data_IF_079078883572
#
_entry.id   IF_079078883572
#
_cell.length_a   1.000
_cell.length_b   1.000
_cell.length_c   1.000
_cell.angle_alpha   90.00
_cell.angle_beta   90.00
_cell.angle_gamma   90.00
#
_symmetry.space_group_name_H-M   'P 1'
#
loop_
_entity.id
_entity.type
_entity.pdbx_description
1 polymer ?
#
# COMPACT_ATOMS: atom_id res chain seq x y z
N UNK A 1 63.20 15.94 -6.19
CA UNK A 1 63.53 14.57 -6.27
C UNK A 1 62.80 13.43 -5.02
N UNK A 2 61.72 12.72 -5.23
CA UNK A 2 61.87 11.42 -3.91
C UNK A 2 62.27 10.23 -5.17
N UNK A 3 63.13 9.02 -4.02
CA UNK A 3 63.95 8.59 -4.48
C UNK A 3 62.68 7.11 -5.23
N UNK A 4 63.41 6.32 -6.49
CA UNK A 4 62.73 5.18 -6.93
C UNK A 4 62.77 3.85 -6.12
N UNK A 5 61.21 3.16 -6.15
CA UNK A 5 61.09 2.04 -5.65
C UNK A 5 62.15 1.08 -6.55
N UNK A 6 62.42 -0.12 -5.77
CA UNK A 6 62.91 -1.17 -6.48
C UNK A 6 61.95 -1.92 -6.41
N UNK A 7 62.27 -2.74 -7.88
CA UNK A 7 61.65 -3.43 -8.52
C UNK A 7 62.01 -4.96 -8.02
N UNK A 8 61.11 -5.99 -6.84
CA UNK A 8 61.42 -6.93 -6.33
C UNK A 8 60.99 -8.24 -7.82
N UNK A 9 61.31 -8.76 -8.67
CA UNK A 9 61.54 -9.74 -9.48
C UNK A 9 61.39 -10.92 -8.56
N UNK A 10 59.86 -11.73 -8.29
CA UNK A 10 59.75 -13.00 -7.76
C UNK A 10 60.02 -14.13 -8.65
N UNK A 11 60.50 -15.44 -8.61
CA UNK A 11 60.51 -16.09 -9.31
C UNK A 11 59.19 -17.13 -9.82
N UNK A 12 59.63 -17.63 -10.87
CA UNK A 12 58.65 -17.91 -11.80
C UNK A 12 57.52 -19.14 -10.86
N UNK A 13 58.27 -20.14 -10.01
CA UNK A 13 57.76 -21.20 -9.58
C UNK A 13 56.51 -21.07 -8.76
N UNK A 14 56.39 -19.97 -7.18
CA UNK A 14 55.68 -19.43 -6.57
C UNK A 14 54.35 -18.87 -7.02
N UNK A 15 54.31 -18.63 -8.61
CA UNK A 15 52.89 -18.33 -9.40
C UNK A 15 52.39 -19.47 -9.80
N UNK A 16 53.12 -20.53 -9.74
CA UNK A 16 51.71 -21.92 -10.31
C UNK A 16 51.55 -22.68 -8.90
N UNK A 17 52.09 -22.38 -8.09
CA UNK A 17 51.28 -22.90 -6.45
C UNK A 17 50.41 -22.21 -6.32
N UNK A 18 50.35 -21.18 -5.68
CA UNK A 18 49.61 -19.93 -5.73
C UNK A 18 48.06 -19.90 -6.89
N UNK A 19 48.77 -20.23 -7.97
CA UNK A 19 47.75 -20.43 -9.09
C UNK A 19 46.46 -21.88 -9.05
N UNK A 20 47.06 -22.72 -8.42
CA UNK A 20 46.64 -23.86 -8.52
C UNK A 20 45.97 -23.83 -6.56
N UNK A 21 46.42 -23.21 -5.85
CA UNK A 21 45.58 -23.16 -4.29
C UNK A 21 44.33 -22.26 -4.68
N UNK A 22 44.28 -21.24 -5.44
CA UNK A 22 43.07 -20.27 -6.24
C UNK A 22 41.96 -20.90 -6.80
N UNK A 23 42.23 -21.98 -7.58
CA UNK A 23 41.73 -22.69 -8.33
C UNK A 23 40.80 -23.73 -7.66
N UNK A 24 41.34 -24.77 -6.58
CA UNK A 24 40.42 -25.40 -5.62
C UNK A 24 40.31 -24.55 -4.60
N UNK A 25 40.36 -23.61 -3.61
CA UNK A 25 39.39 -22.89 -2.87
C UNK A 25 38.34 -22.34 -3.93
N UNK A 26 38.38 -21.80 -5.01
CA UNK A 26 37.25 -21.33 -6.24
C UNK A 26 36.29 -22.39 -6.73
N UNK A 27 36.75 -23.25 -6.64
CA UNK A 27 35.86 -24.67 -7.14
C UNK A 27 35.13 -25.63 -6.05
N UNK A 28 35.96 -25.15 -4.94
CA UNK A 28 35.20 -25.55 -3.46
C UNK A 28 34.06 -24.35 -3.33
N UNK A 29 34.06 -23.70 -3.16
CA UNK A 29 33.66 -22.36 -2.78
C UNK A 29 32.38 -21.91 -4.34
N UNK A 30 32.02 -22.44 -5.58
CA UNK A 30 31.58 -23.11 -6.08
C UNK A 30 30.61 -23.98 -6.12
N UNK A 31 31.50 -25.30 -4.99
CA UNK A 31 30.37 -26.21 -5.29
C UNK A 31 29.66 -26.43 -4.03
N UNK A 32 29.74 -25.92 -3.30
CA UNK A 32 29.28 -25.60 -1.71
C UNK A 32 27.91 -25.28 -1.66
N UNK A 33 26.66 -26.30 -1.50
CA UNK A 33 25.73 -26.06 -1.85
C UNK A 33 25.06 -24.51 -0.63
N UNK A 34 25.82 -24.13 0.42
CA UNK A 34 25.42 -23.22 1.88
C UNK A 34 25.94 -21.98 1.11
N UNK A 35 26.59 -21.52 0.49
CA UNK A 35 26.78 -20.67 0.13
C UNK A 35 26.58 -19.60 -1.36
N UNK A 36 25.96 -20.25 -1.71
CA UNK A 36 24.39 -20.02 -2.97
C UNK A 36 23.14 -19.18 -2.45
N UNK A 37 22.95 -19.24 -0.96
CA UNK A 37 22.59 -18.65 0.14
C UNK A 37 22.25 -17.16 0.18
N UNK A 38 23.38 -16.68 -0.59
CA UNK A 38 23.24 -14.90 -0.96
C UNK A 38 22.58 -14.44 -1.91
N UNK A 39 21.36 -13.74 -1.83
CA UNK A 39 20.73 -12.37 -2.91
C UNK A 39 20.80 -13.34 -4.46
N UNK A 40 19.71 -14.33 -4.59
CA UNK A 40 18.51 -14.32 -5.87
C UNK A 40 17.65 -14.61 -5.21
N UNK A 41 17.66 -13.48 -4.41
CA UNK A 41 15.65 -13.20 -4.50
C UNK A 41 15.50 -12.27 -5.76
N UNK A 42 15.59 -12.71 -7.01
CA UNK A 42 14.71 -12.11 -8.09
C UNK A 42 13.46 -11.81 -7.29
N UNK A 43 13.05 -10.36 -7.62
CA UNK A 43 11.40 -9.79 -7.78
C UNK A 43 10.27 -11.02 -8.18
N UNK A 44 10.93 -11.52 -8.35
CA UNK A 44 9.54 -13.13 -9.04
C UNK A 44 9.43 -14.11 -7.95
N UNK A 45 9.93 -14.58 -7.01
CA UNK A 45 10.00 -15.85 -6.24
C UNK A 45 9.56 -15.79 -5.38
N UNK A 46 8.33 -14.58 -4.90
CA UNK A 46 7.28 -14.99 -3.82
C UNK A 46 6.08 -15.25 -4.21
N UNK A 47 5.66 -15.33 -5.53
CA UNK A 47 4.85 -16.14 -6.07
C UNK A 47 5.24 -17.77 -5.92
N UNK A 48 5.98 -17.79 -5.27
CA UNK A 48 6.58 -19.95 -5.85
C UNK A 48 6.95 -19.65 -4.30
N UNK A 49 6.71 -19.65 -3.05
CA UNK A 49 6.48 -19.98 -1.94
C UNK A 49 5.59 -21.10 -1.99
N UNK A 50 6.50 -22.61 -1.53
CA UNK A 50 6.57 -23.62 -1.96
C UNK A 50 4.80 -23.83 -1.08
N UNK A 51 4.24 -24.98 -1.95
CA UNK A 51 2.77 -25.12 -1.68
C UNK A 51 3.34 -26.03 0.21
N UNK A 52 2.25 -25.49 1.17
CA UNK A 52 1.94 -25.82 2.31
C UNK A 52 2.88 -27.16 2.32
N UNK A 53 3.80 -27.75 3.30
CA UNK A 53 4.41 -29.00 3.70
C UNK A 53 3.51 -29.69 4.80
N UNK A 54 2.35 -29.70 4.81
CA UNK A 54 1.61 -30.47 5.73
C UNK A 54 -0.09 -30.44 5.21
N UNK A 55 -0.29 -31.78 6.08
CA UNK A 55 -2.17 -31.99 5.80
C UNK A 55 -2.72 -30.67 7.09
N UNK A 56 -2.92 -29.61 6.95
CA UNK A 56 -3.53 -28.88 8.08
C UNK A 56 -3.14 -27.33 7.71
N UNK A 57 -2.19 -27.13 6.75
CA UNK A 57 -2.16 -25.70 6.68
C UNK A 57 -2.42 -25.08 4.58
N UNK A 58 -3.92 -25.56 4.22
CA UNK A 58 -4.25 -25.37 3.34
C UNK A 58 -4.91 -24.19 3.37
N UNK A 59 -5.43 -23.29 2.39
CA UNK A 59 -6.72 -22.46 2.42
C UNK A 59 -8.14 -22.83 3.04
N UNK A 60 -8.26 -24.11 2.64
CA UNK A 60 -9.25 -25.19 3.57
C UNK A 60 -9.81 -24.95 4.85
N UNK A 61 -8.19 -25.50 5.23
CA UNK A 61 -8.71 -25.43 6.75
C UNK A 61 -8.64 -23.84 7.10
N UNK A 62 -8.05 -23.21 6.82
CA UNK A 62 -8.41 -21.81 6.94
C UNK A 62 -10.04 -21.83 7.10
N UNK A 63 -10.41 -21.59 5.73
CA UNK A 63 -11.82 -21.29 4.88
C UNK A 63 -12.67 -21.95 6.31
N UNK A 64 -12.63 -23.86 6.62
CA UNK A 64 -13.52 -24.36 7.42
C UNK A 64 -13.52 -23.60 9.22
N UNK A 65 -11.97 -22.71 9.59
CA UNK A 65 -12.27 -21.99 11.13
C UNK A 65 -13.06 -20.45 10.46
N UNK A 66 -12.83 -20.30 9.50
CA UNK A 66 -13.30 -19.28 9.34
C UNK A 66 -15.03 -18.85 9.08
N UNK A 67 -15.72 -20.15 8.79
CA UNK A 67 -17.00 -20.79 8.44
C UNK A 67 -17.44 -20.62 9.79
N UNK A 68 -16.59 -21.38 10.76
CA UNK A 68 -17.16 -21.32 12.44
C UNK A 68 -17.11 -20.24 12.63
N UNK A 69 -16.17 -19.88 12.97
CA UNK A 69 -16.05 -17.97 13.27
C UNK A 69 -17.51 -17.56 12.86
N UNK A 70 -17.67 -17.20 11.89
CA UNK A 70 -18.95 -16.78 11.17
C UNK A 70 -20.39 -17.53 11.45
N UNK A 71 -19.82 -18.67 11.64
CA UNK A 71 -21.56 -19.25 12.48
C UNK A 71 -21.41 -19.04 13.88
N UNK A 72 -20.84 -18.96 14.67
CA UNK A 72 -20.55 -18.26 15.65
C UNK A 72 -21.23 -17.12 16.28
N UNK A 73 -20.90 -16.10 15.00
CA UNK A 73 -21.32 -14.66 15.29
C UNK A 73 -22.93 -14.74 14.39
N UNK A 74 -23.16 -15.62 13.77
CA UNK A 74 -24.72 -15.22 13.38
C UNK A 74 -25.84 -14.97 14.66
N UNK A 75 -26.46 -14.30 14.47
CA UNK A 75 -27.56 -13.62 15.32
C UNK A 75 -26.72 -13.01 16.62
N UNK A 76 -25.54 -13.02 16.70
CA UNK A 76 -25.16 -11.76 17.42
C UNK A 76 -25.51 -10.38 17.32
N UNK A 77 -25.93 -9.13 18.07
CA UNK A 77 -26.39 -8.15 17.59
C UNK A 77 -24.70 -6.55 17.35
N UNK A 78 -24.20 -7.41 17.96
CA UNK A 78 -22.78 -7.05 17.09
C UNK A 78 -22.63 -7.15 16.04
N UNK A 79 -23.11 -8.25 15.40
CA UNK A 79 -22.81 -8.20 13.83
C UNK A 79 -23.63 -6.74 13.23
N UNK A 80 -24.54 -6.52 13.38
CA UNK A 80 -25.32 -5.31 13.21
C UNK A 80 -25.22 -3.89 13.50
N UNK A 81 -24.14 -4.18 14.15
CA UNK A 81 -24.05 -2.95 15.39
C UNK A 81 -22.56 -2.24 14.26
N UNK A 82 -23.09 -0.66 13.94
CA UNK A 82 -21.89 0.30 13.22
C UNK A 82 -20.76 -0.42 13.70
N UNK A 83 -19.53 -0.38 13.27
CA UNK A 83 -18.25 -0.44 13.40
C UNK A 83 -17.58 1.01 13.43
N UNK A 84 -16.84 1.72 14.20
CA UNK A 84 -16.24 2.85 14.35
C UNK A 84 -14.57 2.49 13.56
N UNK A 85 -14.37 3.19 12.88
CA UNK A 85 -12.78 2.82 12.78
C UNK A 85 -11.94 4.49 11.96
N UNK A 86 -11.04 4.13 12.74
CA UNK A 86 -9.80 5.27 13.34
C UNK A 86 -8.71 5.27 12.21
N UNK A 87 -7.90 6.20 12.01
CA UNK A 87 -6.56 6.09 11.45
C UNK A 87 -6.10 7.53 12.12
N UNK A 88 -4.80 7.98 12.46
CA UNK A 88 -3.97 8.26 12.26
C UNK A 88 -2.46 8.66 11.24
N UNK A 89 -2.49 10.32 11.04
CA UNK A 89 -0.88 9.74 10.32
C UNK A 89 -0.11 11.02 10.57
N UNK A 90 1.82 11.12 10.69
CA UNK A 90 2.21 12.54 11.45
C UNK A 90 2.71 12.27 10.29
N UNK A 91 3.25 13.81 9.47
CA UNK A 91 4.58 13.61 8.82
C UNK A 91 6.03 13.61 9.63
N UNK A 92 6.49 12.85 9.46
CA UNK A 92 7.88 12.88 10.35
C UNK A 92 9.12 14.09 9.73
N UNK A 93 8.70 14.90 10.34
CA UNK A 93 9.48 16.34 10.58
C UNK A 93 10.33 16.55 8.97
N UNK A 94 11.86 16.14 9.41
CA UNK A 94 13.10 16.61 8.25
C UNK A 94 12.96 15.83 7.31
N UNK A 95 11.70 14.32 7.61
CA UNK A 95 11.88 13.58 6.28
C UNK A 95 10.63 13.62 5.59
N UNK A 96 9.95 14.28 5.93
CA UNK A 96 8.20 14.30 5.60
C UNK A 96 7.21 12.53 5.32
N UNK A 97 8.63 11.83 5.94
CA UNK A 97 7.48 9.94 5.92
C UNK A 97 6.54 10.33 6.80
N UNK A 98 5.25 9.61 6.03
CA UNK A 98 3.65 9.61 6.57
C UNK A 98 3.71 8.17 7.32
N UNK A 99 3.43 8.38 8.49
CA UNK A 99 3.51 7.69 9.58
C UNK A 99 2.44 7.35 9.64
N UNK A 100 1.62 6.35 9.12
CA UNK A 100 0.32 6.00 9.26
C UNK A 100 -0.14 5.17 10.45
N UNK A 101 -0.70 5.37 11.52
CA UNK A 101 -1.14 4.52 12.47
C UNK A 101 -2.08 4.13 12.54
N UNK A 102 -3.04 2.84 12.89
CA UNK A 102 -3.97 1.58 12.49
C UNK A 102 -4.36 1.16 14.08
N UNK A 103 -5.31 1.19 14.61
CA UNK A 103 -4.76 0.61 15.89
C UNK A 103 -3.12 0.62 16.38
N UNK A 104 -2.64 0.03 16.72
CA UNK A 104 -1.38 -0.82 17.14
C UNK A 104 -0.20 -1.34 15.66
N UNK A 105 -0.79 -1.12 14.77
CA UNK A 105 -0.05 -1.13 13.65
C UNK A 105 0.45 0.11 12.88
N UNK A 106 1.65 0.40 12.88
CA UNK A 106 2.66 1.63 12.31
C UNK A 106 2.75 0.97 10.56
N UNK A 107 2.75 1.93 9.75
CA UNK A 107 2.56 1.73 8.21
C UNK A 107 3.27 2.72 8.03
N UNK A 108 4.78 2.63 7.07
CA UNK A 108 5.53 4.13 6.68
C UNK A 108 4.81 4.03 5.27
N UNK A 109 4.28 5.38 4.41
CA UNK A 109 4.08 5.96 3.21
C UNK A 109 4.75 7.05 3.14
N UNK A 110 5.68 6.65 1.49
CA UNK A 110 6.58 7.51 1.58
C UNK A 110 6.70 7.57 -0.52
N UNK A 111 6.91 8.38 -0.87
CA UNK A 111 7.22 8.89 -2.42
C UNK A 111 8.55 9.29 -2.30
N UNK A 112 8.64 9.32 -3.98
CA UNK A 112 10.11 9.16 -4.74
C UNK A 112 11.33 10.32 -4.26
N UNK A 113 12.48 9.84 -4.34
CA UNK A 113 14.02 10.62 -4.36
C UNK A 113 13.98 12.00 -5.08
N UNK A 114 12.98 11.63 -6.03
CA UNK A 114 12.97 13.19 -6.75
C UNK A 114 11.91 14.25 -6.78
N UNK A 115 11.21 13.84 -5.86
CA UNK A 115 10.04 14.70 -4.89
C UNK A 115 10.69 15.20 -3.27
N UNK A 116 12.35 15.06 -3.10
CA UNK A 116 12.90 15.38 -2.20
C UNK A 116 12.52 13.91 -0.85
N UNK A 117 12.07 13.11 -1.13
CA UNK A 117 11.52 12.24 -0.41
C UNK A 117 12.70 10.93 -0.37
N UNK A 118 12.15 10.06 0.54
CA UNK A 118 13.61 8.70 0.98
C UNK A 118 12.78 7.27 0.50
N UNK A 119 11.71 7.53 0.17
CA UNK A 119 11.38 5.81 -0.97
C UNK A 119 11.33 4.99 0.47
N UNK A 120 10.85 5.04 1.15
CA UNK A 120 11.36 3.99 2.07
C UNK A 120 9.98 3.31 2.42
N UNK A 121 8.64 3.87 2.10
CA UNK A 121 7.34 2.63 1.89
C UNK A 121 6.26 3.18 0.61
N UNK A 122 5.67 2.39 0.26
CA UNK A 122 4.44 2.48 -1.04
C UNK A 122 3.76 3.74 -0.74
N UNK A 123 3.79 5.02 -1.68
CA UNK A 123 2.70 5.97 -1.75
C UNK A 123 1.56 5.78 -1.55
N UNK A 124 1.02 6.49 -1.81
CA UNK A 124 -0.73 6.32 -1.42
C UNK A 124 -1.59 5.83 -2.64
N UNK A 125 -0.85 6.18 -3.97
CA UNK A 125 -1.61 5.44 -5.05
C UNK A 125 -1.03 3.98 -4.99
N UNK A 126 0.16 3.41 -5.42
CA UNK A 126 0.11 1.43 -5.01
C UNK A 126 -0.48 1.33 -3.71
N UNK A 127 -0.75 1.60 -2.52
CA UNK A 127 -1.31 1.09 -1.09
C UNK A 127 -2.47 1.19 -1.43
N UNK A 128 -3.40 2.41 -2.32
CA UNK A 128 -4.84 2.49 -2.80
C UNK A 128 -5.15 0.84 -3.17
N UNK A 129 -4.23 0.94 -3.92
CA UNK A 129 -4.27 -0.20 -5.13
C UNK A 129 -3.99 -1.98 -4.29
N UNK A 130 -3.15 -1.38 -3.30
CA UNK A 130 -2.71 -3.28 -2.39
C UNK A 130 -4.10 -2.93 -1.46
N UNK A 131 -4.79 -2.15 -1.02
CA UNK A 131 -5.71 -2.07 -0.34
C UNK A 131 -7.17 -2.96 -0.98
N UNK A 132 -7.39 -2.32 -1.96
CA UNK A 132 -8.50 -2.63 -2.81
C UNK A 132 -8.01 -3.94 -3.38
N UNK A 133 -7.13 -4.92 -3.53
CA UNK A 133 -6.80 -5.78 -3.95
C UNK A 133 -6.67 -7.17 -2.80
N UNK A 134 -6.47 -6.79 -2.01
CA UNK A 134 -6.56 -6.91 -0.15
C UNK A 134 -8.11 -7.28 -0.15
N UNK A 135 -8.54 -6.45 0.00
CA UNK A 135 -10.20 -6.52 0.23
C UNK A 135 -11.06 -7.78 -0.83
N UNK A 136 -10.74 -7.77 -1.86
CA UNK A 136 -10.94 -8.88 -3.30
C UNK A 136 -10.32 -10.03 -2.36
N UNK A 137 -9.60 -10.67 -1.83
CA UNK A 137 -8.72 -11.55 -1.32
C UNK A 137 -9.49 -11.72 -0.67
N UNK A 138 -9.57 -10.97 0.87
CA UNK A 138 -10.34 -11.06 1.59
C UNK A 138 -11.87 -11.82 1.34
N UNK A 139 -12.68 -10.86 0.86
CA UNK A 139 -14.12 -11.25 0.57
C UNK A 139 -14.60 -12.56 0.04
N UNK A 140 -13.52 -12.87 -1.28
CA UNK A 140 -13.16 -14.08 -1.77
C UNK A 140 -13.56 -15.20 -0.47
N UNK A 141 -12.43 -15.26 0.40
CA UNK A 141 -12.52 -16.03 1.01
C UNK A 141 -13.84 -16.19 2.02
N UNK A 142 -13.83 -14.91 2.47
CA UNK A 142 -15.28 -14.80 3.54
C UNK A 142 -16.40 -15.41 2.90
N UNK A 143 -16.81 -15.43 1.64
CA UNK A 143 -18.25 -15.69 0.59
C UNK A 143 -17.74 -17.15 0.59
N UNK A 144 -16.90 -17.78 -0.09
CA UNK A 144 -16.37 -19.09 -0.51
C UNK A 144 -16.88 -20.05 1.27
N UNK A 145 -16.29 -19.31 2.25
CA UNK A 145 -16.28 -20.19 3.17
C UNK A 145 -17.89 -20.22 3.80
N UNK A 146 -18.08 -18.98 4.31
CA UNK A 146 -20.29 -18.51 3.84
C UNK A 146 -21.13 -19.98 2.95
N UNK A 147 -20.25 -19.89 1.71
CA UNK A 147 -20.89 -20.75 0.93
C UNK A 147 -21.01 -22.26 1.02
N UNK A 148 -19.59 -22.86 1.51
CA UNK A 148 -19.68 -24.15 1.43
C UNK A 148 -18.61 -24.29 0.31
N UNK A 149 -18.13 -23.10 -0.89
CA UNK A 149 -17.28 -23.28 -1.81
C UNK A 149 -15.56 -23.29 -1.78
N UNK A 150 -15.16 -24.82 -2.00
CA UNK A 150 -13.37 -24.95 -1.65
C UNK A 150 -12.86 -24.11 -2.15
N UNK A 151 -11.92 -23.65 -1.65
CA UNK A 151 -10.76 -22.70 -2.25
C UNK A 151 -9.19 -23.65 -1.58
N UNK A 152 -8.69 -23.81 -2.46
CA UNK A 152 -6.92 -24.51 -2.55
C UNK A 152 -5.99 -23.16 -2.73
N UNK A 153 -6.51 -22.56 -3.67
CA UNK A 153 -5.27 -21.51 -3.28
C UNK A 153 -6.26 -20.00 -4.07
N UNK A 154 -5.72 -19.01 -3.71
CA UNK A 154 -6.19 -18.00 -4.25
C UNK A 154 -5.62 -16.16 -4.29
N UNK A 155 -5.43 -16.04 -5.38
CA UNK A 155 -4.12 -14.99 -5.87
C UNK A 155 -4.80 -13.80 -6.25
N UNK A 156 -4.75 -12.50 -6.35
CA UNK A 156 -5.55 -11.57 -6.95
C UNK A 156 -4.76 -10.31 -7.29
N UNK A 157 -4.63 -10.20 -8.64
CA UNK A 157 -3.98 -8.96 -9.59
C UNK A 157 -5.10 -8.15 -9.57
N UNK A 158 -4.68 -6.86 -8.90
CA UNK A 158 -5.71 -5.62 -8.79
C UNK A 158 -5.22 -4.25 -9.51
N UNK A 159 -5.39 -4.00 -10.62
CA UNK A 159 -4.94 -2.58 -11.04
C UNK A 159 -5.83 -1.50 -11.37
N UNK A 160 -5.21 -0.51 -11.42
CA UNK A 160 -5.83 0.79 -11.76
C UNK A 160 -4.84 1.29 -13.24
N UNK A 161 -5.49 2.90 -13.69
CA UNK A 161 -5.07 3.24 -14.87
C UNK A 161 -4.78 5.22 -13.80
N UNK A 162 -3.98 5.56 -14.01
CA UNK A 162 -4.52 7.07 -13.71
C UNK A 162 -4.98 7.93 -14.68
N UNK A 163 -6.73 8.22 -14.38
CA UNK A 163 -6.96 9.40 -15.54
C UNK A 163 -7.47 10.59 -14.46
N UNK A 164 -7.48 11.64 -15.61
CA UNK A 164 -8.05 12.74 -14.94
C UNK A 164 -9.55 12.64 -15.17
N UNK A 165 -10.26 13.21 -13.93
CA UNK A 165 -11.64 13.47 -13.32
C UNK A 165 -11.78 14.84 -13.22
N UNK A 166 -13.28 15.19 -12.77
CA UNK A 166 -13.34 16.46 -11.82
C UNK A 166 -13.51 16.42 -10.84
N UNK A 167 -13.16 17.26 -9.64
CA UNK A 167 -13.23 17.02 -8.39
C UNK A 167 -15.24 17.44 -8.54
N UNK A 168 -15.91 16.69 -7.55
CA UNK A 168 -17.32 17.04 -7.20
C UNK A 168 -17.58 18.29 -6.20
N UNK A 169 -16.57 18.42 -5.36
CA UNK A 169 -16.57 19.91 -4.96
C UNK A 169 -16.18 21.16 -5.54
N UNK A 170 -14.86 20.86 -6.23
CA UNK A 170 -14.51 22.49 -7.10
C UNK A 170 -14.88 22.33 -8.10
N UNK A 171 -15.19 21.49 -8.57
CA UNK A 171 -15.19 20.97 -10.28
C UNK A 171 -13.58 20.77 -11.46
N UNK A 172 -12.46 21.28 -10.57
CA UNK A 172 -11.65 20.88 -10.75
C UNK A 172 -10.44 19.72 -11.32
N UNK A 173 -10.36 19.91 -11.93
CA UNK A 173 -9.35 18.43 -12.94
C UNK A 173 -8.18 17.90 -12.53
N UNK A 174 -8.47 16.71 -11.48
CA UNK A 174 -7.62 15.97 -10.43
C UNK A 174 -7.46 14.52 -11.10
N UNK A 175 -6.31 14.46 -11.60
CA UNK A 175 -5.55 12.91 -11.57
C UNK A 175 -5.66 12.31 -10.64
N UNK A 176 -6.48 10.85 -10.49
CA UNK A 176 -6.41 9.64 -9.72
C UNK A 176 -6.57 8.27 -10.36
N UNK A 177 -6.63 7.57 -9.25
CA UNK A 177 -6.51 6.12 -9.52
C UNK A 177 -8.16 5.43 -10.56
N UNK A 178 -8.13 5.55 -11.69
CA UNK A 178 -9.03 4.92 -12.43
C UNK A 178 -9.22 3.56 -13.01
N UNK A 179 -10.26 3.23 -13.67
CA UNK A 179 -9.99 1.87 -14.47
C UNK A 179 -10.07 0.58 -13.37
N UNK A 180 -10.78 1.01 -12.30
CA UNK A 180 -10.55 -0.11 -11.14
C UNK A 180 -10.42 -1.81 -11.78
N UNK A 181 -9.82 -2.20 -11.73
CA UNK A 181 -10.02 -3.95 -12.23
C UNK A 181 -8.89 -4.80 -11.28
N UNK A 182 -10.15 -5.99 -11.22
CA UNK A 182 -8.89 -7.06 -10.59
C UNK A 182 -9.10 -8.90 -10.99
N UNK A 183 -8.33 -9.42 -11.36
CA UNK A 183 -8.56 -10.23 -11.71
C UNK A 183 -8.14 -11.59 -10.54
N UNK A 184 -8.88 -12.56 -10.08
CA UNK A 184 -8.78 -13.32 -8.86
C UNK A 184 -8.23 -14.91 -9.90
N UNK A 185 -7.43 -15.52 -9.49
CA UNK A 185 -6.68 -16.59 -9.67
C UNK A 185 -7.01 -17.66 -8.95
N UNK A 186 -7.67 -18.35 -9.18
CA UNK A 186 -8.30 -19.27 -7.92
C UNK A 186 -8.31 -20.60 -8.30
N UNK A 187 -7.46 -21.40 -7.05
CA UNK A 187 -7.41 -22.73 -7.55
C UNK A 187 -8.65 -23.71 -6.88
N UNK A 188 -9.49 -24.12 -7.42
CA UNK A 188 -10.63 -24.87 -6.43
C UNK A 188 -11.58 -26.09 -7.21
N UNK A 189 -11.52 -26.52 -7.10
CA UNK A 189 -12.96 -27.59 -7.50
C UNK A 189 -13.88 -27.57 -7.83
N UNK A 190 -14.52 -26.01 -7.17
CA UNK A 190 -16.39 -25.15 -7.66
C UNK A 190 -16.21 -25.34 -8.65
N UNK A 191 -17.65 -25.35 -9.53
CA UNK A 191 -18.01 -24.98 -10.63
C UNK A 191 -17.74 -23.25 -11.19
N UNK A 192 -17.55 -23.17 -12.20
CA UNK A 192 -17.57 -21.89 -12.66
C UNK A 192 -18.79 -21.09 -12.43
N UNK A 193 -20.14 -21.66 -12.57
CA UNK A 193 -21.12 -20.86 -11.31
C UNK A 193 -21.32 -20.56 -10.56
N UNK A 194 -20.65 -21.48 -9.45
CA UNK A 194 -20.16 -21.36 -8.42
C UNK A 194 -19.16 -19.94 -7.80
N UNK A 195 -18.43 -20.18 -8.58
CA UNK A 195 -17.22 -18.73 -8.90
C UNK A 195 -17.42 -17.32 -9.39
N UNK A 196 -18.18 -17.63 -10.29
CA UNK A 196 -18.69 -16.35 -10.95
C UNK A 196 -19.81 -15.57 -9.71
N UNK A 197 -20.49 -16.55 -9.08
CA UNK A 197 -21.59 -15.89 -7.92
C UNK A 197 -20.71 -15.49 -6.70
N UNK A 198 -19.65 -16.02 -6.53
CA UNK A 198 -18.78 -15.59 -5.41
C UNK A 198 -18.22 -14.17 -5.99
N UNK A 199 -18.02 -14.08 -7.62
CA UNK A 199 -17.30 -12.96 -8.25
C UNK A 199 -18.69 -11.68 -7.76
N UNK A 200 -19.71 -11.98 -8.23
CA UNK A 200 -20.50 -11.09 -8.11
C UNK A 200 -21.61 -10.93 -6.08
N UNK A 201 -21.03 -12.03 -5.59
CA UNK A 201 -21.13 -11.51 -3.84
C UNK A 201 -20.18 -10.42 -3.67
N UNK A 202 -18.58 -10.72 -3.69
CA UNK A 202 -17.59 -10.15 -3.44
C UNK A 202 -18.05 -8.56 -4.17
N UNK A 203 -18.36 -7.96 -5.46
CA UNK A 203 -18.48 -6.95 -5.93
C UNK A 203 -19.78 -6.00 -5.11
N UNK A 204 -20.84 -6.94 -4.66
CA UNK A 204 -21.90 -6.89 -4.24
C UNK A 204 -21.95 -5.93 -2.53
N UNK A 205 -21.44 -6.83 -1.78
CA UNK A 205 -20.84 -7.20 -0.49
C UNK A 205 -19.52 -6.40 0.30
N UNK A 206 -18.43 -6.32 -0.43
CA UNK A 206 -17.25 -5.83 -0.50
C UNK A 206 -17.47 -4.17 0.08
N UNK A 207 -17.41 -3.92 1.23
CA UNK A 207 -17.01 -2.93 2.14
C UNK A 207 -16.58 -1.53 1.24
N UNK A 208 -15.04 -2.66 0.96
CA UNK A 208 -13.90 -1.60 0.54
C UNK A 208 -14.06 -1.27 -1.39
N UNK A 209 -15.32 -2.00 -1.50
CA UNK A 209 -15.30 -1.96 -3.16
C UNK A 209 -16.17 -0.99 -3.33
N UNK A 210 -17.17 -1.42 -2.50
CA UNK A 210 -18.55 -0.39 -2.21
C UNK A 210 -18.35 1.30 -1.94
N UNK A 211 -17.12 1.28 -1.19
CA UNK A 211 -16.53 2.84 -0.89
C UNK A 211 -15.86 3.42 -2.03
N UNK A 212 -15.63 2.60 -3.33
CA UNK A 212 -15.28 3.38 -4.31
C UNK A 212 -15.98 3.19 -5.54
N UNK A 213 -17.16 2.44 -5.42
CA UNK A 213 -17.90 2.18 -6.15
C UNK A 213 -19.37 3.49 -6.14
N UNK A 214 -19.42 3.90 -5.27
CA UNK A 214 -20.70 4.82 -4.59
C UNK A 214 -19.95 6.25 -4.35
N UNK A 215 -20.53 7.24 -5.34
CA UNK A 215 -20.35 8.68 -4.50
C UNK A 215 -20.37 9.16 -2.43
N UNK A 216 -19.27 9.63 -1.90
CA UNK A 216 -19.30 9.57 -0.99
C UNK A 216 -19.14 11.11 -0.59
N UNK A 217 -20.30 11.62 0.38
CA UNK A 217 -20.34 12.79 1.03
C UNK A 217 -19.01 12.95 1.71
N UNK A 218 -17.85 13.00 1.93
CA UNK A 218 -16.83 14.06 2.74
C UNK A 218 -16.96 15.30 2.74
N UNK A 219 -17.09 15.44 4.45
CA UNK A 219 -17.48 17.03 5.01
C UNK A 219 -15.70 17.39 4.88
N UNK A 220 -15.87 19.07 4.41
CA UNK A 220 -14.90 20.03 4.93
C UNK A 220 -13.55 19.64 6.20
N UNK A 221 -12.88 19.49 6.04
CA UNK A 221 -11.83 19.02 7.47
C UNK A 221 -11.83 19.85 8.43
N UNK A 222 -12.10 19.10 9.89
CA UNK A 222 -11.94 20.25 10.43
C UNK A 222 -10.34 20.83 11.04
N UNK A 223 -9.92 21.86 11.07
CA UNK A 223 -8.47 22.48 11.01
C UNK A 223 -8.53 22.85 12.80
N UNK A 224 -7.38 22.08 13.26
CA UNK A 224 -6.88 22.59 14.59
C UNK A 224 -5.26 22.98 14.20
N UNK A 225 -5.60 24.40 14.30
CA UNK A 225 -4.36 25.25 14.08
C UNK A 225 -3.63 25.85 15.36
N UNK A 226 -2.24 25.09 15.38
CA UNK A 226 -1.71 25.81 16.66
C UNK A 226 -0.54 27.03 15.99
N UNK A 227 -0.75 28.39 16.20
CA UNK A 227 0.42 29.37 16.20
C UNK A 227 1.71 29.24 16.55
N UNK A 228 2.87 29.48 15.84
CA UNK A 228 4.25 28.82 16.31
C UNK A 228 4.79 30.09 16.33
N UNK A 229 6.20 30.49 16.37
CA UNK A 229 6.79 31.53 16.55
C UNK A 229 7.43 31.35 14.91
N UNK A 230 7.78 32.53 14.43
CA UNK A 230 7.97 32.87 13.01
C UNK A 230 9.67 32.75 13.40
N UNK A 231 10.47 32.90 14.23
CA UNK A 231 11.97 32.65 14.34
C UNK A 231 11.82 31.53 15.53
N UNK A 232 12.32 30.02 15.19
CA UNK A 232 13.04 28.94 16.48
C UNK A 232 14.20 29.59 17.59
N UNK A 233 13.52 29.40 18.82
CA UNK A 233 14.42 29.83 19.44
C UNK A 233 15.83 28.93 19.61
N UNK A 234 17.31 29.41 20.04
CA UNK A 234 18.35 28.39 20.02
C UNK A 234 18.18 28.18 18.46
N UNK A 235 19.63 26.70 19.03
CA UNK A 235 19.71 25.85 17.63
C UNK A 235 18.84 24.06 17.54
N UNK A 236 17.88 24.30 16.55
CA UNK A 236 16.66 23.30 16.58
C UNK A 236 17.48 22.70 15.42
N UNK A 237 17.31 21.38 15.63
CA UNK A 237 17.40 20.49 14.51
C UNK A 237 16.63 20.64 12.99
N UNK A 238 16.56 20.63 12.16
CA UNK A 238 16.03 20.91 10.38
C UNK A 238 15.01 20.24 11.08
N UNK A 239 13.42 20.24 10.65
CA UNK A 239 11.91 19.82 10.84
C UNK A 239 11.60 19.68 9.60
N UNK A 240 9.93 20.06 9.72
CA UNK A 240 8.91 19.97 8.52
C UNK A 240 9.36 21.30 7.47
N UNK A 241 9.75 22.45 8.34
CA UNK A 241 10.00 23.60 7.45
C UNK A 241 11.33 23.35 6.16
N UNK A 242 12.33 23.10 7.25
CA UNK A 242 13.47 22.74 6.02
C UNK A 242 13.01 21.78 5.00
N UNK A 243 12.19 20.61 5.16
CA UNK A 243 11.97 19.57 4.17
C UNK A 243 10.50 20.03 3.25
N UNK A 244 10.13 20.90 3.57
CA UNK A 244 9.27 21.99 2.51
C UNK A 244 9.57 22.83 1.69
N UNK A 245 11.07 23.43 1.90
CA UNK A 245 12.13 23.75 1.70
C UNK A 245 12.53 23.23 0.22
N UNK A 246 13.39 21.98 0.49
CA UNK A 246 14.00 21.08 0.24
C UNK A 246 12.60 20.62 -1.02
N UNK A 247 11.60 19.96 -0.76
CA UNK A 247 10.59 19.78 -1.75
C UNK A 247 10.08 20.74 -2.94
N UNK A 248 9.87 22.03 -2.32
CA UNK A 248 9.84 23.18 -3.21
C UNK A 248 11.24 23.31 -4.48
N UNK A 249 12.65 23.14 -3.97
CA UNK A 249 13.06 22.85 -4.67
C UNK A 249 13.42 21.77 -5.40
N UNK A 250 13.10 20.71 -5.50
CA UNK A 250 12.97 19.56 -6.06
C UNK A 250 12.15 19.86 -7.04
N UNK A 251 10.82 20.28 -6.66
CA UNK A 251 9.78 20.80 -7.60
C UNK A 251 9.86 21.40 -8.60
N UNK A 252 11.04 22.39 -8.58
CA UNK A 252 11.65 23.10 -9.49
C UNK A 252 12.75 23.28 -10.27
N UNK A 253 13.21 21.82 -10.27
CA UNK A 253 13.83 20.76 -10.94
C UNK A 253 15.62 20.75 -9.85
N UNK A 254 15.93 21.15 -8.81
CA UNK A 254 17.00 20.74 -8.08
C UNK A 254 16.92 19.38 -8.14
N UNK A 255 18.45 19.07 -7.86
CA UNK A 255 19.21 18.02 -7.72
C UNK A 255 19.15 18.08 -5.82
N UNK A 256 18.48 16.45 -5.32
CA UNK A 256 18.64 16.20 -3.98
C UNK A 256 19.93 16.44 -3.78
N UNK A 257 19.88 16.44 -2.43
CA UNK A 257 21.48 16.79 -1.44
C UNK A 257 22.12 15.21 -2.04
N UNK A 258 23.56 15.59 -1.89
CA UNK A 258 24.55 14.23 -2.53
C UNK A 258 24.44 13.62 -1.31
N UNK A 259 24.33 11.70 -2.24
CA UNK A 259 23.79 10.36 -1.13
C UNK A 259 22.65 9.81 -1.46
N UNK A 260 22.05 11.20 -2.18
CA UNK A 260 20.53 10.15 -2.42
C UNK A 260 21.01 10.46 -4.08
N UNK A 261 21.40 8.67 -4.92
CA UNK A 261 21.26 8.57 -6.32
C UNK A 261 19.62 8.26 -6.43
N UNK A 262 19.17 9.28 -7.11
CA UNK A 262 17.91 9.32 -7.89
C UNK A 262 17.85 8.62 -9.26
N UNK A 263 17.02 7.13 -8.74
CA UNK A 263 16.72 6.90 -10.14
C UNK A 263 16.53 7.61 -11.35
N UNK A 264 16.94 7.69 -12.95
CA UNK A 264 16.95 8.57 -13.78
C UNK A 264 15.30 8.83 -13.88
N UNK A 265 14.93 9.57 -14.25
CA UNK A 265 13.09 9.93 -14.43
C UNK A 265 13.21 8.49 -15.04
N UNK A 266 11.60 7.76 -14.30
CA UNK A 266 10.90 7.12 -16.00
C UNK A 266 10.63 8.16 -16.80
N UNK A 267 10.27 7.72 -17.91
CA UNK A 267 10.03 8.99 -19.13
C UNK A 267 8.44 8.61 -18.28
N UNK A 268 8.24 9.92 -18.97
CA UNK A 268 6.57 10.53 -18.59
C UNK A 268 6.03 10.24 -19.89
N UNK A 269 6.22 9.12 -20.40
CA UNK A 269 5.37 8.59 -21.56
C UNK A 269 3.78 8.60 -21.04
N UNK A 270 2.88 9.13 -21.86
CA UNK A 270 1.24 9.05 -21.52
C UNK A 270 0.53 7.67 -21.92
N UNK A 271 1.10 6.50 -22.26
CA UNK A 271 1.43 4.98 -21.75
C UNK A 271 1.50 4.15 -20.95
N UNK A 272 1.79 4.57 -19.60
CA UNK A 272 1.79 4.57 -18.32
C UNK A 272 1.63 3.03 -17.79
N UNK A 273 2.33 1.80 -17.73
CA UNK A 273 1.32 0.56 -17.42
C UNK A 273 0.63 1.05 -16.04
N UNK A 274 -0.57 0.64 -15.56
CA UNK A 274 -0.94 0.33 -14.97
C UNK A 274 -0.61 -0.16 -13.66
N UNK A 275 -0.99 0.72 -12.38
CA UNK A 275 -0.71 0.67 -11.60
C UNK A 275 -1.30 -0.54 -10.64
N UNK A 276 -0.38 -1.60 -10.12
CA UNK A 276 -0.55 -3.05 -9.89
C UNK A 276 -0.12 -3.63 -8.93
N UNK A 277 -1.08 -4.41 -7.99
CA UNK A 277 -0.58 -4.96 -6.62
C UNK A 277 -1.16 -6.40 -7.01
N UNK A 278 -0.09 -7.06 -6.96
CA UNK A 278 -0.56 -8.76 -6.28
C UNK A 278 -0.73 -9.08 -5.13
N UNK A 279 -1.65 -9.83 -4.66
CA UNK A 279 -2.13 -10.20 -3.32
C UNK A 279 -1.88 -11.51 -2.74
N UNK A 280 -1.36 -12.25 -2.36
CA UNK A 280 -1.42 -13.33 -1.97
C UNK A 280 -1.96 -13.77 -1.13
N UNK A 281 -2.93 -14.91 -0.51
CA UNK A 281 -3.25 -15.46 0.28
C UNK A 281 -2.65 -16.49 0.83
N UNK A 282 -2.11 -16.08 2.44
CA UNK A 282 -1.45 -17.48 2.89
C UNK A 282 -2.26 -18.77 3.35
N UNK A 283 -1.94 -19.96 2.84
CA UNK A 283 -2.81 -20.95 3.14
C UNK A 283 -3.36 -21.50 4.66
N UNK A 284 -2.63 -21.40 5.35
CA UNK A 284 -3.31 -22.02 6.77
C UNK A 284 -3.56 -20.53 7.55
N UNK A 285 -3.29 -19.20 7.27
CA UNK A 285 -3.66 -18.31 8.20
C UNK A 285 -4.45 -17.17 7.63
N UNK A 286 -4.79 -17.58 5.88
CA UNK A 286 -5.41 -16.46 5.44
C UNK A 286 -4.80 -15.28 5.44
N UNK A 287 -3.72 -15.20 5.76
CA UNK A 287 -2.89 -13.91 5.83
C UNK A 287 -2.86 -13.31 4.17
N UNK A 288 -3.03 -12.31 4.16
CA UNK A 288 -2.84 -11.22 2.60
C UNK A 288 -1.71 -10.68 2.31
N UNK A 289 -0.77 -11.33 1.42
CA UNK A 289 0.24 -10.72 1.44
C UNK A 289 0.19 -9.69 0.45
N UNK A 290 0.60 -8.34 0.45
CA UNK A 290 0.42 -7.25 -0.64
C UNK A 290 1.68 -6.80 -1.23
N UNK A 291 1.61 -6.48 -2.39
CA UNK A 291 3.28 -6.03 -2.87
C UNK A 291 2.72 -5.32 -4.24
N UNK A 292 3.19 -4.34 -4.30
CA UNK A 292 2.93 -3.08 -5.18
C UNK A 292 4.20 -3.28 -6.46
N UNK A 293 3.82 -2.91 -7.55
CA UNK A 293 4.81 -3.12 -8.69
C UNK A 293 5.97 -2.20 -8.73
N UNK A 294 6.01 -0.82 -8.15
CA UNK A 294 6.45 -0.03 -7.79
C UNK A 294 8.08 -0.57 -7.62
N UNK A 295 7.71 -0.64 -6.11
CA UNK A 295 8.90 -1.23 -5.71
C UNK A 295 8.78 -2.07 -4.54
N UNK A 296 8.06 -3.41 -4.63
CA UNK A 296 8.32 -4.42 -3.87
C UNK A 296 8.04 -4.21 -1.95
N UNK A 297 7.14 -2.86 -2.41
CA UNK A 297 6.57 -2.90 -1.00
C UNK A 297 6.06 -3.90 -0.30
N UNK A 298 6.07 -4.67 0.64
CA UNK A 298 4.73 -5.31 1.11
C UNK A 298 4.44 -4.73 2.41
N UNK A 299 2.84 -5.13 2.41
CA UNK A 299 2.26 -5.24 3.48
C UNK A 299 1.50 -6.27 3.66
N UNK A 300 1.18 -6.42 4.80
CA UNK A 300 0.15 -7.39 5.22
C UNK A 300 -1.28 -6.96 5.74
N UNK A 301 -2.51 -7.72 5.43
CA UNK A 301 -3.64 -7.62 6.12
C UNK A 301 -4.32 -9.14 6.79
N UNK A 302 -4.58 -9.29 8.11
CA UNK A 302 -4.90 -10.27 8.49
C UNK A 302 -6.47 -9.88 9.13
N UNK A 303 -7.20 -11.24 9.63
CA UNK A 303 -8.70 -11.17 10.00
C UNK A 303 -8.07 -11.03 11.40
N UNK A 304 -9.04 -10.46 12.31
CA UNK A 304 -8.81 -10.46 13.61
C UNK A 304 -9.26 -11.57 13.99
N UNK A 305 -8.71 -11.98 15.19
CA UNK A 305 -9.15 -13.34 16.53
C UNK A 305 -10.31 -14.04 15.80
N UNK A 306 -11.43 -12.90 16.19
CA UNK A 306 -12.92 -13.61 15.98
C UNK A 306 -13.36 -14.16 15.02
N UNK A 307 -12.42 -13.48 13.77
CA UNK A 307 -13.30 -14.36 12.17
C UNK A 307 -11.80 -14.95 11.90
N UNK A 308 -11.17 -16.06 12.45
CA UNK A 308 -10.10 -16.89 12.25
C UNK A 308 -8.73 -16.37 12.05
N UNK A 309 -8.32 -15.62 11.83
CA UNK A 309 -6.82 -14.64 11.61
C UNK A 309 -6.47 -14.59 12.98
N UNK A 310 -5.26 -13.91 12.90
CA UNK A 310 -4.20 -13.96 13.88
C UNK A 310 -4.28 -12.74 14.58
N UNK A 311 -4.79 -11.42 13.64
CA UNK A 311 -4.69 -9.84 14.09
C UNK A 311 -2.90 -9.50 14.07
N UNK A 312 -2.28 -9.99 12.60
CA UNK A 312 -1.12 -9.38 12.30
C UNK A 312 -0.74 -8.41 11.70
N UNK A 313 -1.84 -7.96 11.23
CA UNK A 313 -1.90 -6.60 10.35
C UNK A 313 -3.40 -5.62 10.17
N UNK A 314 -3.84 -4.80 10.32
CA UNK A 314 -4.92 -4.02 9.86
C UNK A 314 -6.22 -4.79 8.70
N UNK A 315 -7.06 -5.07 8.81
CA UNK A 315 -8.20 -5.13 8.00
C UNK A 315 -7.87 -3.66 7.19
N UNK A 316 -8.36 -4.33 5.48
CA UNK A 316 -8.66 -3.54 4.24
C UNK A 316 -9.28 -2.31 4.64
N UNK A 317 -10.55 -2.72 5.49
CA UNK A 317 -11.91 -1.64 5.58
C UNK A 317 -10.78 -0.29 6.81
N UNK A 318 -9.93 -0.64 7.58
CA UNK A 318 -9.42 -0.03 8.88
C UNK A 318 -8.37 0.85 7.96
N UNK A 319 -7.25 0.28 6.64
CA UNK A 319 -7.07 0.99 5.64
C UNK A 319 -6.97 1.80 4.89
N UNK A 320 -8.37 1.42 4.03
CA UNK A 320 -8.32 2.34 2.93
C UNK A 320 -8.37 4.25 3.55
N UNK A 321 -9.12 4.13 5.03
CA UNK A 321 -9.65 5.39 5.73
C UNK A 321 -7.96 5.87 5.96
N UNK A 322 -7.33 4.84 6.32
CA UNK A 322 -5.95 5.68 6.51
C UNK A 322 -4.75 5.68 4.91
N UNK A 323 -5.33 5.59 3.70
CA UNK A 323 -4.82 5.25 2.95
C UNK A 323 -5.02 7.03 2.48
N UNK A 324 -6.80 7.29 2.43
CA UNK A 324 -6.95 8.74 2.26
C UNK A 324 -6.53 10.15 3.34
N UNK A 325 -6.20 9.79 4.53
CA UNK A 325 -5.26 10.55 4.90
C UNK A 325 -3.86 10.94 4.63
N UNK A 326 -3.11 9.44 4.37
CA UNK A 326 -1.88 9.48 4.11
C UNK A 326 -1.32 10.59 3.07
N UNK A 327 -2.04 10.27 1.65
CA UNK A 327 -2.58 10.99 0.56
C UNK A 327 -2.69 12.44 0.73
N UNK A 328 -3.45 12.58 1.75
CA UNK A 328 -4.13 14.62 2.55
C UNK A 328 -2.90 14.76 2.97
N UNK A 329 -2.15 14.21 3.73
CA UNK A 329 -0.96 14.62 4.27
C UNK A 329 -0.11 14.99 3.27
N UNK A 330 0.79 13.86 2.55
CA UNK A 330 1.38 14.17 1.03
C UNK A 330 0.71 15.51 0.16
N UNK A 331 -0.52 15.70 -0.11
CA UNK A 331 -0.54 16.91 -0.96
C UNK A 331 -0.56 18.20 -0.18
N UNK A 332 -0.88 17.95 1.25
CA UNK A 332 -0.39 19.41 2.21
C UNK A 332 1.30 19.56 2.43
N UNK A 333 2.14 18.92 2.18
CA UNK A 333 3.29 18.69 2.24
C UNK A 333 3.73 19.32 0.46
N UNK A 334 3.02 18.93 -0.58
CA UNK A 334 3.47 19.50 -2.08
C UNK A 334 2.66 20.92 -1.70
N UNK A 335 1.42 20.99 -2.01
CA UNK A 335 1.13 22.32 -1.45
C UNK A 335 1.57 23.66 -1.02
N UNK A 336 1.92 23.20 0.35
CA UNK A 336 2.50 23.84 1.50
C UNK A 336 4.18 24.23 0.70
N UNK A 337 5.04 23.27 0.25
CA UNK A 337 5.81 23.76 -0.62
C UNK A 337 5.81 24.77 -1.70
N UNK A 338 5.07 24.24 -2.67
CA UNK A 338 4.95 24.83 -3.80
C UNK A 338 4.28 26.54 -3.84
N UNK A 339 2.95 26.63 -2.39
CA UNK A 339 2.68 28.11 -2.41
C UNK A 339 3.98 28.84 -1.18
N UNK A 340 4.60 28.04 -0.53
CA UNK A 340 5.84 28.78 0.49
C UNK A 340 4.93 29.19 2.07
N UNK A 341 4.45 27.98 2.27
CA UNK A 341 3.37 28.05 3.14
C UNK A 341 4.67 27.24 4.26
N UNK A 342 4.98 27.73 5.71
CA UNK A 342 6.12 27.24 6.32
C UNK A 342 5.18 26.24 7.31
N UNK A 343 5.45 24.94 7.87
CA UNK A 343 4.83 24.33 8.82
C UNK A 343 5.53 23.66 9.69
N UNK A 344 5.39 23.80 10.99
CA UNK A 344 6.20 23.31 11.96
C UNK A 344 5.93 21.61 12.41
N UNK A 345 4.74 21.08 12.33
CA UNK A 345 4.02 20.11 12.55
C UNK A 345 3.02 19.62 11.54
N UNK A 346 2.25 18.56 10.98
CA UNK A 346 1.73 18.23 10.33
C UNK A 346 0.93 16.78 10.78
N UNK A 347 -0.61 16.60 11.50
CA UNK A 347 -0.73 15.64 11.73
C UNK A 347 -2.34 15.27 11.63
N UNK A 348 -3.13 14.02 10.77
CA UNK A 348 -4.14 13.64 10.60
C UNK A 348 -4.60 12.92 10.96
N UNK A 349 -5.92 13.03 11.39
CA UNK A 349 -6.58 11.61 11.86
C UNK A 349 -8.05 11.62 10.98
N UNK A 350 -8.67 10.40 10.88
CA UNK A 350 -9.71 10.11 10.14
C UNK A 350 -10.78 8.85 11.10
N UNK A 351 -11.42 9.11 11.11
CA UNK A 351 -12.92 8.34 11.72
C UNK A 351 -13.61 8.19 10.56
N UNK A 352 -14.16 7.42 10.88
CA UNK A 352 -15.22 6.89 9.49
C UNK A 352 -16.12 5.62 10.28
N UNK A 353 -17.29 4.89 10.31
CA UNK A 353 -18.66 4.58 10.72
C UNK A 353 -19.14 3.58 8.97
N UNK A 354 -18.66 1.50 9.71
CA UNK A 354 -19.12 0.81 8.49
C UNK A 354 -20.16 0.26 9.29
N UNK A 355 -21.11 0.34 8.63
CA UNK A 355 -22.90 0.12 9.12
C UNK A 355 -22.99 -1.48 9.36
N UNK A 356 -22.16 -2.03 8.85
CA UNK A 356 -22.18 -3.23 9.72
C UNK A 356 -20.81 -4.19 9.43
N UNK A 357 -20.57 -5.19 10.36
CA UNK A 357 -19.21 -5.98 10.50
C UNK A 357 -18.86 -6.89 9.30
N UNK A 358 -17.93 -7.05 9.08
CA UNK A 358 -17.28 -8.53 8.11
C UNK A 358 -18.40 -9.82 8.70
N UNK A 359 -19.17 -10.15 7.55
CA UNK A 359 -19.38 -11.83 8.02
C UNK A 359 -21.41 -11.12 7.78
N UNK A 360 -21.87 -10.31 7.71
CA UNK A 360 -23.38 -9.99 7.75
C UNK A 360 -23.51 -9.66 5.95
N UNK A 361 -24.42 -10.85 5.77
CA UNK A 361 -24.57 -10.84 4.67
C UNK A 361 -26.50 -10.46 4.18
N UNK A 362 -26.98 -9.66 5.07
CA UNK A 362 -28.69 -9.42 5.05
C UNK A 362 -28.28 -7.89 4.17
N UNK A 363 -27.68 -6.83 4.50
CA UNK A 363 -27.01 -5.73 3.76
C UNK A 363 -25.86 -5.25 3.13
N UNK A 364 -25.86 -4.98 2.65
CA UNK A 364 -24.16 -4.04 1.44
C UNK A 364 -23.99 -3.81 2.47
N UNK A 365 -22.77 -3.48 3.01
CA UNK A 365 -21.84 -2.91 4.18
C UNK A 365 -21.51 -1.57 3.47
N UNK A 366 -21.80 -0.29 3.92
CA UNK A 366 -21.07 0.90 3.61
C UNK A 366 -20.61 1.48 5.04
N UNK A 367 -20.03 2.67 4.04
CA UNK A 367 -18.99 4.05 5.14
C UNK A 367 -19.91 5.08 5.29
N UNK A 368 -19.90 5.26 6.34
CA UNK A 368 -20.92 6.66 6.86
C UNK A 368 -20.17 7.52 7.39
N UNK A 369 -20.35 9.09 7.59
CA UNK A 369 -19.58 9.75 8.99
C UNK A 369 -18.29 10.12 8.53
N UNK A 370 -17.84 9.50 7.57
CA UNK A 370 -16.22 9.84 6.79
C UNK A 370 -15.41 11.03 7.33
N UNK A 371 -14.64 11.82 8.57
CA UNK A 371 -14.46 12.75 8.60
C UNK A 371 -13.56 13.08 9.19
N UNK A 372 -12.85 13.69 8.70
CA UNK A 372 -10.63 13.94 8.77
C UNK A 372 -10.56 15.01 9.49
N UNK A 373 -9.77 15.26 10.50
CA UNK A 373 -9.44 16.09 11.39
C UNK A 373 -7.63 16.52 10.89
N UNK A 374 -7.12 17.46 10.56
CA UNK A 374 -6.08 18.61 10.55
C UNK A 374 -5.42 19.40 11.64
N UNK A 375 -4.30 18.70 12.06
CA UNK A 375 -3.60 19.86 13.12
C UNK A 375 -2.40 20.10 12.58
N UNK A 376 -2.28 21.37 12.80
CA UNK A 376 -1.15 21.85 12.03
C UNK A 376 -0.46 22.95 13.03
N UNK A 377 1.04 23.14 13.01
CA UNK A 377 1.61 24.19 13.67
C UNK A 377 2.30 24.91 12.72
N UNK A 378 2.26 25.99 12.85
CA UNK A 378 2.67 26.87 11.95
C UNK A 378 2.85 28.61 12.15
N UNK A 379 3.98 29.24 12.15
CA UNK A 379 4.07 30.81 12.36
C UNK A 379 3.23 31.26 11.37
N UNK A 380 2.57 30.50 9.88
CA UNK A 380 1.27 31.36 9.16
C UNK A 380 0.39 32.39 9.58
N UNK A 381 -0.23 33.05 9.29
CA UNK A 381 -1.61 33.36 9.41
C UNK A 381 -2.52 32.29 9.17
N UNK A 382 -3.50 32.22 10.44
CA UNK A 382 -5.00 31.18 10.31
C UNK A 382 -5.25 31.24 8.63
N UNK A 383 -5.90 32.48 8.29
CA UNK A 383 -6.58 32.21 7.21
C UNK A 383 -5.94 31.67 5.69
N UNK A 384 -4.24 31.82 5.86
CA UNK A 384 -3.39 31.02 4.91
C UNK A 384 -3.15 29.60 5.14
N UNK A 385 -3.52 29.61 6.08
CA UNK A 385 -3.79 27.73 6.61
C UNK A 385 -5.00 27.43 6.00
N UNK A 386 -6.01 27.84 6.29
CA UNK A 386 -7.47 27.66 5.59
C UNK A 386 -7.18 28.00 4.56
N UNK A 387 -7.02 29.05 3.56
CA UNK A 387 -6.25 28.44 1.96
C UNK A 387 -5.66 27.36 1.58
N UNK A 388 -4.66 27.10 2.45
CA UNK A 388 -3.94 25.57 2.20
C UNK A 388 -4.75 24.68 2.14
N UNK A 389 -5.28 24.48 2.93
CA UNK A 389 -6.47 23.05 3.06
C UNK A 389 -7.44 23.39 2.32
N UNK A 390 -8.14 24.16 2.06
CA UNK A 390 -9.08 24.39 0.58
C UNK A 390 -8.25 23.98 -0.65
N UNK A 391 -7.19 24.51 -0.84
CA UNK A 391 -6.16 23.66 -2.13
C UNK A 391 -6.21 22.57 -1.35
N UNK A 392 -5.39 21.95 -0.62
CA UNK A 392 -5.36 20.01 -0.85
C UNK A 392 -6.42 19.71 -1.03
N UNK A 393 -7.44 19.92 -0.57
CA UNK A 393 -9.22 19.16 -0.74
C UNK A 393 -8.81 19.31 -2.15
N UNK A 394 -9.15 20.65 -2.86
CA UNK A 394 -9.13 20.51 -4.28
C UNK A 394 -8.52 19.71 -5.53
N UNK A 395 -7.47 19.04 -5.13
CA UNK A 395 -6.22 18.52 -5.67
C UNK A 395 -6.11 16.90 -5.25
N UNK A 396 -6.57 16.65 -3.93
CA UNK A 396 -5.92 15.41 -3.48
C UNK A 396 -6.72 14.40 -4.24
N UNK A 397 -5.66 13.42 -4.72
CA UNK A 397 -6.30 12.52 -5.51
C UNK A 397 -7.11 11.42 -4.89
N UNK A 398 -6.51 10.99 -3.52
CA UNK A 398 -7.33 9.51 -3.07
C UNK A 398 -8.62 10.49 -2.57
N UNK A 399 -8.58 11.57 -1.28
CA UNK A 399 -9.74 12.15 -0.98
C UNK A 399 -10.99 12.37 -2.75
N UNK A 400 -10.80 12.88 -3.87
CA UNK A 400 -11.68 13.03 -4.88
C UNK A 400 -11.68 11.71 -5.05
N UNK A 401 -10.84 10.68 -5.46
CA UNK A 401 -11.15 9.66 -5.35
C UNK A 401 -12.79 8.49 -4.91
N UNK A 402 -12.21 8.71 -3.10
CA UNK A 402 -13.79 8.39 -2.15
C UNK A 402 -14.79 9.45 -3.09
N UNK A 403 -14.92 10.86 -2.79
CA UNK A 403 -16.01 11.67 -3.17
C UNK A 403 -16.54 11.05 -4.55
N UNK A 404 -15.68 10.34 -5.69
CA UNK A 404 -16.72 10.17 -6.81
C UNK A 404 -16.77 8.62 -7.18
N UNK A 405 -17.54 8.14 -7.64
CA UNK A 405 -17.95 7.11 -7.95
C UNK A 405 -17.13 6.12 -8.98
N UNK A 406 -16.54 4.69 -9.26
CA UNK A 406 -15.57 4.77 -10.03
C UNK A 406 -16.58 3.16 -10.25
N UNK A 407 -16.60 2.68 -11.29
CA UNK A 407 -16.83 1.94 -12.12
C UNK A 407 -15.58 0.42 -11.31
N UNK A 408 -15.99 -0.87 -11.52
CA UNK A 408 -14.92 -1.60 -10.97
C UNK A 408 -15.25 -2.95 -11.74
N UNK A 409 -14.11 -3.75 -12.71
CA UNK A 409 -14.35 -4.93 -13.22
C UNK A 409 -13.40 -5.66 -12.92
N UNK A 410 -14.29 -7.05 -12.60
CA UNK A 410 -13.65 -8.20 -11.69
C UNK A 410 -13.77 -9.14 -13.23
N UNK A 411 -12.54 -10.45 -12.98
CA UNK A 411 -12.90 -11.52 -13.97
C UNK A 411 -12.30 -12.26 -12.82
N UNK A 412 -12.30 -13.84 -12.96
CA UNK A 412 -11.99 -14.71 -12.52
C UNK A 412 -10.89 -15.79 -13.47
N UNK A 413 -9.84 -16.46 -13.37
CA UNK A 413 -8.70 -16.99 -13.82
C UNK A 413 -8.83 -18.60 -13.09
N UNK A 414 -9.19 -19.77 -14.18
CA UNK A 414 -8.74 -20.80 -13.78
C UNK A 414 -7.66 -21.16 -13.04
N UNK A 415 -7.16 -21.95 -12.10
CA UNK A 415 -6.09 -22.63 -11.33
C UNK A 415 -4.94 -21.08 -10.65
N UNK A 416 -3.91 -21.91 -9.95
CA UNK A 416 -2.93 -20.71 -9.62
C UNK A 416 -2.55 -19.73 -10.65
N UNK A 417 -2.04 -18.69 -9.56
CA UNK A 417 -1.61 -17.79 -10.60
C UNK A 417 -0.29 -18.43 -11.45
N UNK A 418 0.34 -17.43 -12.52
CA UNK A 418 1.18 -17.36 -13.31
C UNK A 418 1.08 -16.27 -14.04
N UNK A 419 2.69 -16.01 -14.05
CA UNK A 419 3.16 -14.74 -14.81
C UNK A 419 2.57 -14.66 -16.32
N UNK A 420 2.54 -16.07 -16.98
CA UNK A 420 2.02 -15.99 -18.11
C UNK A 420 0.58 -16.03 -18.23
N UNK A 421 -0.76 -16.78 -17.45
CA UNK A 421 -1.76 -16.64 -17.34
C UNK A 421 -2.26 -14.68 -17.00
N UNK A 422 -1.37 -14.55 -16.49
CA UNK A 422 -1.46 -12.57 -16.52
C UNK A 422 -1.19 -12.10 -17.48
N UNK A 423 -0.33 -12.20 -18.23
CA UNK A 423 0.06 -11.73 -19.38
C UNK A 423 -1.08 -12.20 -20.57
N UNK A 424 -1.67 -13.26 -20.39
CA UNK A 424 -2.81 -14.09 -21.58
C UNK A 424 -3.55 -13.08 -21.22
N UNK A 425 -4.42 -12.69 -19.76
CA UNK A 425 -5.56 -12.29 -19.71
C UNK A 425 -5.40 -10.27 -19.54
N UNK A 426 -3.79 -10.03 -19.92
CA UNK A 426 -3.87 -8.56 -20.11
C UNK A 426 -3.64 -7.99 -21.70
N UNK A 427 -3.66 -9.04 -22.32
CA UNK A 427 -3.64 -9.00 -24.14
C UNK A 427 -5.24 -8.89 -24.05
#
# INVERSE_FOLDING_TARGET
MPPPLAMITMPNNTRRVAACGLAVAAWWLLSSPDLRAQATHTSHDWAQSPAGSGEGDSVRDFQARLRSALSLLEGRPELDRPLPLAASVAAEGRTGIRHLRIRDFDILSDGARETAEFELGAGSWPSVVGVLGSAVAGDFLTRAAIKGSPIDGLEVVFTSRPEAARSRGTGDRVVYPQALAYTAFIDSPASDEELEGLRAEVERLSPVLNLVARPHDIEHGRLVYTQTPTRREGRTLAGLREFLEDKDAASRGARPPEGRRAEPPRARDDGRPPLRAHVKVEGATGIRHIRTDLKNYQVIHDYPRHLAGHNLGPVPEEHILGTMITCLTHIYEIEAARRRVAMDTLELDVEGTLTTRLGNAASPPSYRDIRYTVRIGSPEPRAKIEELQRAVEAVCPIYNMLKNSQPIAGRIVRGPYSVEKEREVAR
#
